data_IF_574900096289
#
_entry.id   IF_574900096289
#
_cell.length_a   1.000
_cell.length_b   1.000
_cell.length_c   1.000
_cell.angle_alpha   90.00
_cell.angle_beta   90.00
_cell.angle_gamma   90.00
#
_symmetry.space_group_name_H-M   'P 1'
#
loop_
_entity.id
_entity.type
_entity.pdbx_description
1 polymer ?
#
# COMPACT_ATOMS: atom_id res chain seq x y z
N UNK A 1 20.99 -17.41 4.33
CA UNK A 1 20.64 -16.03 4.19
C UNK A 1 19.73 -15.53 4.58
N UNK A 2 19.99 -14.17 4.94
CA UNK A 2 19.50 -13.30 5.99
C UNK A 2 18.81 -12.69 5.36
N UNK A 3 17.22 -12.74 5.29
CA UNK A 3 16.14 -12.18 4.34
C UNK A 3 15.58 -11.46 5.28
N UNK A 4 15.68 -10.75 6.17
CA UNK A 4 15.67 -9.31 7.39
C UNK A 4 15.63 -8.04 6.52
N UNK A 5 16.93 -8.25 5.60
CA UNK A 5 17.26 -6.63 5.44
C UNK A 5 16.43 -6.22 3.91
N UNK A 6 15.66 -7.91 3.20
CA UNK A 6 14.77 -7.29 1.88
C UNK A 6 13.34 -7.26 2.52
N UNK A 7 12.65 -7.38 3.60
CA UNK A 7 11.58 -7.48 4.22
C UNK A 7 11.83 -5.67 4.96
N UNK A 8 12.65 -5.28 5.10
CA UNK A 8 12.80 -3.51 5.64
C UNK A 8 12.93 -3.22 4.36
N UNK A 9 13.75 -3.04 3.44
CA UNK A 9 13.54 -2.75 2.11
C UNK A 9 11.44 -2.29 1.75
N UNK A 10 11.11 -3.81 1.54
CA UNK A 10 9.90 -4.04 0.88
C UNK A 10 8.83 -3.17 1.74
N UNK A 11 8.95 -2.72 3.48
CA UNK A 11 8.49 -2.20 4.30
C UNK A 11 8.43 -0.71 3.94
N UNK A 12 10.15 0.19 3.76
CA UNK A 12 10.54 1.56 3.28
C UNK A 12 10.03 1.92 1.98
N UNK A 13 9.66 0.57 0.89
CA UNK A 13 9.32 1.03 -0.06
C UNK A 13 7.46 1.00 0.04
N UNK A 14 7.07 0.50 0.62
CA UNK A 14 5.18 0.33 0.69
C UNK A 14 5.22 1.97 1.67
N UNK A 15 6.26 2.18 2.17
CA UNK A 15 5.91 3.40 3.38
C UNK A 15 6.01 4.98 2.51
N UNK A 16 6.71 5.12 1.24
CA UNK A 16 6.67 6.00 0.25
C UNK A 16 5.34 7.09 0.05
N UNK A 17 4.41 6.34 -0.05
CA UNK A 17 3.50 6.96 -0.54
C UNK A 17 2.86 7.67 0.74
N UNK A 18 3.24 7.23 1.93
CA UNK A 18 2.76 7.99 3.09
C UNK A 18 3.34 9.34 3.36
N UNK A 19 4.75 8.87 3.26
CA UNK A 19 5.67 9.91 3.56
C UNK A 19 5.59 11.69 2.44
N UNK A 20 5.22 10.64 0.81
CA UNK A 20 4.79 11.73 0.22
C UNK A 20 3.38 12.52 0.32
N UNK A 21 2.50 12.64 0.83
CA UNK A 21 1.74 12.86 1.07
C UNK A 21 1.32 13.71 2.67
N UNK A 22 2.12 13.09 3.57
CA UNK A 22 3.02 14.03 4.79
C UNK A 22 3.35 15.39 4.25
N UNK A 23 4.50 14.91 3.71
CA UNK A 23 4.86 16.43 3.27
C UNK A 23 4.44 17.42 2.29
N UNK A 24 3.73 16.57 1.63
CA UNK A 24 2.82 17.93 0.66
C UNK A 24 2.04 19.10 0.84
N UNK A 25 2.57 20.32 0.30
CA UNK A 25 2.12 21.38 -0.05
C UNK A 25 1.08 21.93 -0.28
N UNK A 26 0.59 21.26 -1.16
CA UNK A 26 -0.53 21.12 -2.38
C UNK A 26 -1.82 20.93 -1.41
N UNK A 27 -1.76 20.33 -0.21
CA UNK A 27 -2.87 19.57 0.81
C UNK A 27 -3.27 19.99 2.19
N UNK A 28 -3.93 20.84 2.80
CA UNK A 28 -4.49 20.82 4.40
C UNK A 28 -4.19 19.86 5.16
N UNK A 29 -3.82 20.32 6.23
CA UNK A 29 -3.66 19.02 6.94
C UNK A 29 -4.65 18.30 7.27
N UNK A 30 -5.84 18.39 7.50
CA UNK A 30 -6.77 17.31 7.77
C UNK A 30 -7.05 16.52 6.60
N UNK A 31 -6.90 16.80 5.31
CA UNK A 31 -7.17 16.39 3.85
C UNK A 31 -5.73 15.56 3.45
N UNK A 32 -4.39 15.40 4.40
CA UNK A 32 -3.56 14.71 4.35
C UNK A 32 -3.78 13.40 5.24
N UNK A 33 -4.46 13.58 6.31
CA UNK A 33 -5.02 12.41 7.10
C UNK A 33 -6.02 11.64 6.35
N UNK A 34 -6.86 12.15 5.69
CA UNK A 34 -7.71 11.37 4.67
C UNK A 34 -6.96 10.66 3.54
N UNK A 35 -6.27 11.33 2.94
CA UNK A 35 -5.59 11.03 2.13
C UNK A 35 -4.50 9.60 2.48
N UNK A 36 -3.76 9.77 3.82
CA UNK A 36 -3.20 8.52 4.26
C UNK A 36 -3.91 7.47 4.55
N UNK A 37 -5.28 7.73 5.03
CA UNK A 37 -5.91 6.92 5.84
C UNK A 37 -6.84 5.93 3.87
N UNK A 38 -6.66 6.67 3.37
CA UNK A 38 -7.11 6.05 2.19
C UNK A 38 -6.58 5.48 1.14
N UNK A 39 -5.01 5.93 1.20
CA UNK A 39 -3.85 4.90 0.73
C UNK A 39 -3.82 3.60 1.38
N UNK A 40 -3.58 3.79 2.69
CA UNK A 40 -3.78 2.31 3.71
C UNK A 40 -4.87 1.43 3.00
N UNK A 41 -6.47 1.87 3.26
CA UNK A 41 -7.11 1.52 2.98
C UNK A 41 -7.02 0.88 1.55
N UNK A 42 -7.12 1.58 0.43
CA UNK A 42 -6.81 1.06 -0.96
C UNK A 42 -5.62 -0.13 -1.48
N UNK A 43 -4.42 0.28 -0.73
CA UNK A 43 -3.29 -1.29 -0.55
C UNK A 43 -4.24 -2.20 -0.05
N UNK A 44 -5.04 -2.03 1.32
CA UNK A 44 -5.43 -3.61 1.88
C UNK A 44 -6.41 -3.97 0.75
N UNK A 45 -7.49 -3.58 0.62
CA UNK A 45 -8.30 -3.50 -0.46
C UNK A 45 -8.10 -3.89 -1.81
N UNK A 46 -6.90 -3.50 -2.30
CA UNK A 46 -6.28 -4.49 -3.41
C UNK A 46 -6.10 -5.95 -3.05
N UNK A 47 -5.54 -6.12 -2.17
CA UNK A 47 -4.96 -7.48 -1.69
C UNK A 47 -6.31 -8.34 -1.39
N UNK A 48 -7.36 -7.67 -0.28
CA UNK A 48 -9.04 -8.99 -0.93
C UNK A 48 -9.52 -8.71 -2.25
N UNK A 49 -9.13 -7.91 -2.73
CA UNK A 49 -10.05 -8.38 -4.67
C UNK A 49 -8.83 -9.01 -4.98
N UNK A 50 -7.38 -9.27 -4.70
CA UNK A 50 -6.65 -10.15 -5.26
C UNK A 50 -7.39 -11.58 -4.78
N UNK A 51 -7.03 -11.67 -3.72
CA UNK A 51 -7.78 -12.91 -2.99
C UNK A 51 -9.11 -13.29 -3.51
N UNK A 52 -9.94 -12.59 -3.77
CA UNK A 52 -10.96 -12.58 -4.00
C UNK A 52 -11.41 -13.04 -5.49
N UNK A 53 -10.58 -12.53 -6.49
CA UNK A 53 -10.59 -12.48 -8.09
C UNK A 53 -9.56 -13.77 -8.45
N UNK A 54 -8.47 -13.88 -7.70
CA UNK A 54 -7.47 -14.83 -8.16
C UNK A 54 -8.01 -16.44 -8.29
N UNK A 55 -8.81 -16.88 -7.23
CA UNK A 55 -9.38 -18.09 -7.60
C UNK A 55 -11.02 -18.36 -8.52
N UNK A 56 -11.26 -16.86 -9.21
CA UNK A 56 -12.39 -17.42 -10.16
C UNK A 56 -11.73 -17.81 -11.30
N UNK A 57 -10.27 -17.51 -11.62
CA UNK A 57 -10.34 -18.12 -12.79
C UNK A 57 -9.58 -19.73 -12.95
N UNK A 58 -9.81 -20.49 -13.08
CA UNK A 58 -8.61 -21.30 -13.37
C UNK A 58 -7.19 -21.40 -13.76
N UNK A 59 -6.59 -21.27 -12.89
CA UNK A 59 -5.26 -21.35 -13.60
C UNK A 59 -4.94 -22.43 -14.78
N UNK A 60 -5.25 -21.88 -15.71
CA UNK A 60 -4.59 -22.29 -17.26
C UNK A 60 -2.93 -22.90 -16.85
N UNK A 61 -2.46 -23.54 -16.44
CA UNK A 61 -1.37 -24.23 -16.82
C UNK A 61 -1.09 -24.15 -17.95
#
# INVERSE_FOLDING_TARGET
MSWFPLLLVLLFCWLIPITIISRSQNVGRQEKLAWIVATLFISWICLILFMLIAPLKPNDK
#
